data_IF_118573443454
#
_entry.id   IF_118573443454
#
_cell.length_a   1.000
_cell.length_b   1.000
_cell.length_c   1.000
_cell.angle_alpha   90.00
_cell.angle_beta   90.00
_cell.angle_gamma   90.00
#
_symmetry.space_group_name_H-M   'P 1'
#
loop_
_entity.id
_entity.type
_entity.pdbx_description
1 polymer ?
#
# COMPACT_ATOMS: atom_id res chain seq x y z
N UNK A 1 -5.71 17.46 -9.10
CA UNK A 1 -5.91 16.37 -8.00
C UNK A 1 -6.04 15.32 -9.73
N UNK A 2 -4.88 14.74 -9.43
CA UNK A 2 -4.74 13.10 -11.01
C UNK A 2 -5.53 12.13 -10.25
N UNK A 3 -6.72 11.71 -10.79
CA UNK A 3 -7.29 10.62 -10.64
C UNK A 3 -6.84 9.87 -11.02
N UNK A 4 -6.22 8.50 -10.65
CA UNK A 4 -6.16 7.06 -10.54
C UNK A 4 -7.06 6.37 -11.66
N UNK A 5 -6.85 6.29 -13.00
CA UNK A 5 -7.73 5.67 -13.87
C UNK A 5 -8.00 4.38 -13.80
N UNK A 6 -9.36 4.15 -14.71
CA UNK A 6 -9.49 2.72 -14.78
C UNK A 6 -8.08 1.96 -15.68
N UNK A 7 -7.27 2.58 -16.17
CA UNK A 7 -6.05 2.08 -16.75
C UNK A 7 -4.79 1.90 -15.44
N UNK A 8 -5.23 2.67 -14.83
CA UNK A 8 -3.86 2.09 -13.82
C UNK A 8 -4.32 1.22 -12.78
N UNK A 9 -5.67 0.97 -12.53
CA UNK A 9 -6.58 -0.27 -11.91
C UNK A 9 -6.44 -1.29 -12.50
N UNK A 10 -6.64 -1.84 -13.52
CA UNK A 10 -6.38 -2.37 -14.63
C UNK A 10 -4.84 -3.14 -14.47
N UNK A 11 -3.79 -1.92 -14.56
CA UNK A 11 -2.22 -2.67 -14.49
C UNK A 11 -1.95 -3.32 -13.41
N UNK A 12 -2.91 -2.79 -11.91
CA UNK A 12 -2.54 -2.97 -10.57
C UNK A 12 -3.06 -4.67 -10.47
N UNK A 13 -4.30 -4.78 -10.88
CA UNK A 13 -4.99 -6.08 -11.45
C UNK A 13 -3.90 -6.99 -12.42
N UNK A 14 -3.24 -6.50 -13.11
CA UNK A 14 -2.48 -7.80 -14.16
C UNK A 14 -1.15 -8.28 -13.54
N UNK A 15 -1.02 -7.54 -12.41
CA UNK A 15 0.30 -7.65 -11.15
C UNK A 15 -0.09 -9.09 -10.16
N UNK A 16 -1.96 -8.81 -9.88
CA UNK A 16 -2.01 -9.98 -8.95
C UNK A 16 -1.20 -11.14 -8.90
N UNK A 17 -0.68 -12.10 -10.20
CA UNK A 17 -0.05 -12.79 -9.90
C UNK A 17 1.37 -12.69 -9.42
N UNK A 18 2.05 -11.87 -9.32
CA UNK A 18 3.49 -11.43 -8.93
C UNK A 18 3.90 -11.34 -7.63
N UNK A 19 2.58 -11.46 -6.92
CA UNK A 19 2.43 -10.65 -5.57
C UNK A 19 3.17 -11.49 -4.87
N UNK A 20 3.98 -10.53 -4.03
CA UNK A 20 4.80 -10.92 -2.66
C UNK A 20 3.55 -11.26 -1.68
N UNK A 21 3.47 -12.32 -0.72
CA UNK A 21 2.61 -12.83 0.40
C UNK A 21 2.93 -12.66 1.23
N UNK A 22 2.11 -11.67 2.45
CA UNK A 22 3.20 -11.23 3.62
C UNK A 22 1.82 -12.02 4.57
N UNK A 23 1.93 -12.92 5.39
CA UNK A 23 1.66 -13.38 6.27
C UNK A 23 1.23 -12.64 7.88
N UNK A 24 0.46 -12.08 8.69
CA UNK A 24 0.16 -11.54 9.35
C UNK A 24 -0.68 -12.08 10.67
N UNK A 25 -1.05 -11.66 12.30
CA UNK A 25 -2.01 -11.94 13.03
C UNK A 25 -2.60 -10.45 13.11
N UNK A 26 -3.76 -10.86 13.40
CA UNK A 26 -4.05 -9.59 13.94
C UNK A 26 -3.76 -8.82 15.28
N UNK A 27 -3.76 -7.76 15.74
CA UNK A 27 -2.97 -6.66 16.56
C UNK A 27 -1.72 -6.92 16.47
N UNK A 28 -1.07 -7.82 15.37
CA UNK A 28 0.71 -7.08 14.89
C UNK A 28 1.21 -6.04 14.52
N UNK A 29 2.23 -5.58 14.55
CA UNK A 29 2.75 -4.74 13.36
C UNK A 29 3.61 -5.20 12.56
N UNK A 30 3.16 -4.64 11.24
CA UNK A 30 3.39 -5.09 9.68
C UNK A 30 4.63 -4.10 9.30
N UNK A 31 5.44 -4.39 9.08
CA UNK A 31 6.43 -3.52 8.17
C UNK A 31 5.90 -4.17 6.29
N UNK A 32 5.59 -2.88 5.34
CA UNK A 32 5.15 -3.50 4.09
C UNK A 32 6.25 -2.24 3.61
N UNK A 33 7.39 -3.41 3.02
CA UNK A 33 8.62 -2.44 1.50
C UNK A 33 7.72 -2.36 0.38
N UNK A 34 8.81 -0.95 0.00
CA UNK A 34 8.53 -0.63 -1.25
C UNK A 34 9.86 -0.86 -2.17
N UNK A 35 10.03 -1.72 -3.10
CA UNK A 35 10.81 -2.05 -4.15
C UNK A 35 11.42 -1.15 -5.48
N UNK A 36 10.26 0.08 -5.40
CA UNK A 36 10.48 1.02 -5.85
C UNK A 36 11.95 1.91 -5.74
N UNK A 37 12.44 1.79 -6.75
CA UNK A 37 14.44 2.85 -6.61
C UNK A 37 14.34 4.00 -6.45
N UNK A 38 15.08 4.62 -6.05
CA UNK A 38 15.38 6.22 -5.58
C UNK A 38 14.31 7.07 -6.12
N UNK A 39 12.62 7.80 -6.06
CA UNK A 39 11.97 8.15 -6.15
C UNK A 39 11.56 9.42 -5.40
N UNK A 40 11.40 10.41 -6.12
CA UNK A 40 11.24 12.04 -5.44
C UNK A 40 9.96 11.86 -4.07
N UNK A 41 9.13 11.16 -4.47
CA UNK A 41 7.62 11.12 -4.06
C UNK A 41 7.36 9.24 -4.07
N UNK A 42 7.06 9.01 -3.26
CA UNK A 42 6.20 7.85 -2.84
C UNK A 42 4.63 7.52 -2.59
N UNK A 43 3.77 7.32 -3.08
CA UNK A 43 2.33 7.22 -2.92
C UNK A 43 2.39 5.61 -2.33
N UNK A 44 1.77 5.54 -1.24
CA UNK A 44 0.84 4.27 -0.83
C UNK A 44 -0.25 4.01 -0.40
N UNK A 45 -0.70 3.02 -1.62
CA UNK A 45 -2.34 2.77 -1.79
C UNK A 45 -2.49 0.83 -1.28
N UNK A 46 -3.65 1.27 -0.87
CA UNK A 46 -4.51 -0.26 -0.20
C UNK A 46 -5.11 -0.42 -1.53
N UNK A 47 -5.17 -1.63 -1.91
CA UNK A 47 -6.94 -2.29 -2.99
C UNK A 47 -7.24 -3.45 -1.75
N UNK A 48 -7.84 -3.28 -1.17
CA UNK A 48 -9.16 -4.23 -0.84
C UNK A 48 -10.34 -4.40 -1.42
N UNK A 49 -10.17 -5.30 -2.44
CA UNK A 49 -11.46 -6.06 -3.09
C UNK A 49 -13.01 -6.18 -2.08
N UNK A 50 -13.95 -6.02 -2.84
CA UNK A 50 -14.45 -5.06 -3.41
C UNK A 50 -14.58 -3.58 -3.96
N UNK A 51 -13.60 -2.83 -2.95
CA UNK A 51 -13.80 -1.59 -2.81
C UNK A 51 -12.93 -1.01 -3.52
N UNK A 52 -12.34 -0.03 -4.06
CA UNK A 52 -11.88 0.89 -4.90
C UNK A 52 -10.36 0.95 -3.98
N UNK A 53 -9.34 1.43 -4.87
CA UNK A 53 -8.03 1.78 -4.12
C UNK A 53 -8.12 3.03 -3.19
N UNK A 54 -7.51 2.88 -2.27
CA UNK A 54 -7.49 4.18 -1.21
C UNK A 54 -5.85 4.52 -1.29
N UNK A 55 -6.02 5.83 -1.19
CA UNK A 55 -4.20 6.44 -1.47
C UNK A 55 -4.47 6.55 0.22
N UNK A 56 -3.75 5.86 0.81
CA UNK A 56 -3.28 6.38 2.31
C UNK A 56 -2.54 7.37 2.57
N UNK A 57 -0.94 7.52 2.29
CA UNK A 57 -0.07 8.51 2.55
C UNK A 57 0.58 8.69 1.45
N UNK A 58 1.46 9.59 1.32
CA UNK A 58 2.37 10.12 0.52
C UNK A 58 3.74 10.45 1.68
N UNK A 59 4.92 10.46 0.46
CA UNK A 59 6.17 10.86 1.52
C UNK A 59 6.83 11.80 0.21
N UNK A 60 7.65 12.37 0.76
CA UNK A 60 8.64 12.71 -0.05
C UNK A 60 10.17 12.60 0.46
N UNK A 61 11.11 12.46 -0.82
CA UNK A 61 12.65 12.14 -0.16
C UNK A 61 13.18 13.15 0.44
N UNK A 62 12.77 14.36 0.18
CA UNK A 62 13.25 15.68 1.25
C UNK A 62 12.74 15.73 2.14
N UNK A 63 11.53 15.54 2.86
CA UNK A 63 10.82 15.47 3.79
C UNK A 63 10.50 14.24 4.90
N UNK A 64 10.46 14.09 6.23
CA UNK A 64 10.19 12.44 6.68
C UNK A 64 9.02 12.93 7.01
N UNK A 65 8.09 14.37 7.32
CA UNK A 65 6.80 14.00 7.35
C UNK A 65 5.57 13.44 6.09
N UNK A 66 4.97 12.23 6.42
CA UNK A 66 3.60 12.03 5.38
C UNK A 66 2.95 13.02 5.99
N UNK A 67 2.53 13.16 4.13
CA UNK A 67 1.38 13.84 4.22
C UNK A 67 0.31 12.53 4.08
N UNK A 68 -1.16 12.72 4.96
CA UNK A 68 -2.24 11.48 5.04
C UNK A 68 -3.55 12.39 4.33
N UNK A 69 -3.74 11.53 3.58
CA UNK A 69 -5.04 11.75 2.81
C UNK A 69 -6.18 12.08 3.59
N UNK A 70 -6.71 11.02 4.40
CA UNK A 70 -7.27 10.47 5.69
C UNK A 70 -6.79 10.89 7.08
N UNK A 71 -7.50 11.62 8.16
CA UNK A 71 -6.60 12.38 9.69
C UNK A 71 -7.03 10.69 10.19
N UNK A 72 -7.70 9.92 10.11
CA UNK A 72 -7.69 8.20 10.70
C UNK A 72 -6.31 7.44 10.03
N UNK A 73 -5.90 7.80 9.24
CA UNK A 73 -4.91 6.80 8.65
C UNK A 73 -3.63 7.17 9.68
N UNK A 74 -3.64 8.36 10.49
CA UNK A 74 -2.28 8.57 11.27
C UNK A 74 -2.00 7.92 12.59
N UNK A 75 -2.67 6.83 12.80
CA UNK A 75 -3.00 6.65 14.25
C UNK A 75 -2.62 4.80 13.53
N UNK A 76 -2.53 4.76 12.44
CA UNK A 76 -2.50 3.21 11.84
C UNK A 76 -1.43 3.14 11.03
N UNK A 77 -1.30 4.63 10.13
CA UNK A 77 -0.10 4.22 9.16
C UNK A 77 0.98 4.95 9.30
N UNK A 78 2.34 4.74 10.12
CA UNK A 78 3.66 5.36 10.27
C UNK A 78 4.61 4.96 9.12
N UNK A 79 5.63 5.72 9.04
CA UNK A 79 6.76 5.56 8.05
C UNK A 79 8.45 5.28 8.96
N UNK A 80 8.74 4.37 8.48
CA UNK A 80 10.41 4.04 8.75
C UNK A 80 10.65 4.21 7.65
N UNK A 81 11.59 5.54 7.36
CA UNK A 81 11.78 4.92 5.89
C UNK A 81 11.24 5.41 4.66
N UNK A 82 11.55 4.52 3.69
CA UNK A 82 10.62 4.32 2.27
C UNK A 82 9.68 3.39 2.93
N UNK A 83 9.79 2.80 4.25
CA UNK A 83 8.90 1.23 4.43
C UNK A 83 7.53 1.56 4.95
N UNK A 84 6.01 1.10 4.99
CA UNK A 84 4.94 1.61 5.48
C UNK A 84 4.88 0.89 6.53
N UNK A 85 4.37 1.41 7.89
CA UNK A 85 4.16 0.93 8.96
C UNK A 85 2.85 0.65 9.85
N UNK A 86 1.92 -0.55 9.32
CA UNK A 86 0.73 -0.96 10.16
C UNK A 86 0.82 -1.15 11.50
N UNK A 87 -0.04 -0.07 12.04
CA UNK A 87 0.15 -0.36 13.63
C UNK A 87 -1.41 -1.05 13.86
N UNK A 88 -1.15 -2.21 14.52
CA UNK A 88 -2.08 -3.30 15.44
C UNK A 88 -3.19 -3.44 14.16
N UNK A 89 -2.68 -4.60 13.29
CA UNK A 89 -3.54 -4.73 12.04
C UNK A 89 -5.12 -5.61 12.34
N UNK A 90 -5.76 -4.61 11.73
CA UNK A 90 -7.39 -5.21 11.63
C UNK A 90 -7.55 -5.89 10.15
N UNK A 91 -8.89 -6.05 10.16
CA UNK A 91 -9.66 -6.77 9.10
C UNK A 91 -9.29 -5.41 7.81
N UNK A 92 -9.21 -4.20 8.40
CA UNK A 92 -9.58 -3.37 7.70
C UNK A 92 -8.05 -2.99 6.96
N UNK A 93 -7.08 -3.72 7.62
CA UNK A 93 -5.57 -3.64 7.10
C UNK A 93 -5.75 -4.93 5.82
N UNK A 94 -5.93 -5.81 6.00
CA UNK A 94 -6.05 -6.45 4.89
C UNK A 94 -6.30 -6.35 3.12
N UNK A 95 -5.29 -6.69 2.50
CA UNK A 95 -5.22 -6.74 1.44
C UNK A 95 -3.95 -6.32 0.24
N UNK A 96 -4.07 -5.70 -0.73
CA UNK A 96 -3.11 -5.82 -1.31
C UNK A 96 -2.40 -4.05 -1.51
N UNK A 97 -0.87 -3.87 -1.24
CA UNK A 97 -0.81 -3.04 -0.79
C UNK A 97 0.30 -2.61 -1.98
N UNK A 98 0.41 -1.26 -2.22
CA UNK A 98 0.81 -0.88 -3.59
C UNK A 98 1.72 0.25 -3.36
N UNK A 99 2.65 0.27 -3.56
CA UNK A 99 3.73 2.25 -3.53
C UNK A 99 4.04 2.06 -4.87
N UNK A 100 3.77 3.71 -5.36
CA UNK A 100 3.75 4.13 -6.07
C UNK A 100 4.81 5.56 -6.90
N UNK A 101 5.43 5.79 -7.66
CA UNK A 101 5.75 7.25 -8.06
C UNK A 101 5.14 8.15 -9.16
N UNK A 102 5.21 9.33 -9.08
CA UNK A 102 4.50 10.21 -9.60
C UNK A 102 5.06 11.19 -10.91
N UNK A 103 6.13 10.04 -11.25
CA UNK A 103 6.95 10.82 -12.82
C UNK A 103 5.70 11.05 -13.66
N UNK A 104 6.01 11.11 -15.02
CA UNK A 104 5.87 11.34 -15.98
C UNK A 104 4.74 10.39 -16.63
N UNK A 105 5.49 9.15 -16.33
CA UNK A 105 4.58 7.46 -16.13
C UNK A 105 5.18 7.09 -15.04
N UNK A 106 4.02 6.95 -14.53
CA UNK A 106 3.70 6.39 -13.15
C UNK A 106 4.19 4.70 -13.05
N UNK A 107 4.67 4.47 -12.26
CA UNK A 107 5.57 3.38 -11.80
C UNK A 107 4.90 2.75 -10.44
N UNK A 108 4.42 1.69 -10.52
CA UNK A 108 3.82 0.86 -9.42
C UNK A 108 4.70 -0.28 -9.08
N UNK A 109 4.89 -0.65 -7.91
CA UNK A 109 5.26 -1.68 -7.07
C UNK A 109 4.69 -3.57 -7.88
N UNK A 110 5.42 -4.08 -7.43
CA UNK A 110 4.84 -5.57 -8.10
C UNK A 110 3.90 -5.90 -6.98
N UNK A 111 3.47 -5.30 -5.66
CA UNK A 111 3.01 -5.40 -4.66
C UNK A 111 2.69 -6.24 -3.94
N UNK A 112 2.11 -6.04 -2.43
CA UNK A 112 2.29 -7.14 -1.21
C UNK A 112 1.12 -7.24 -0.63
N UNK A 113 0.27 -8.72 -0.85
CA UNK A 113 -0.51 -9.36 -0.35
C UNK A 113 -0.50 -9.27 0.97
N UNK A 114 -1.28 -8.50 2.11
CA UNK A 114 -0.98 -8.47 3.44
C UNK A 114 -2.23 -9.84 3.88
N UNK A 115 -1.85 -10.95 4.62
CA UNK A 115 -3.34 -11.49 4.57
C UNK A 115 -2.85 -12.47 6.26
N UNK A 116 -3.59 -12.76 6.90
CA UNK A 116 -3.83 -13.89 8.12
C UNK A 116 -3.65 -15.09 7.53
N UNK A 117 -2.54 -15.57 8.63
CA UNK A 117 -2.91 -16.99 8.26
C UNK A 117 -4.16 -17.97 9.10
N UNK A 118 -4.43 -18.91 8.38
CA UNK A 118 -6.08 -19.45 7.96
C UNK A 118 -7.08 -18.50 7.78
N UNK A 119 -7.22 -17.29 7.07
CA UNK A 119 -7.99 -16.59 5.88
C UNK A 119 -7.90 -17.27 5.00
N UNK A 120 -7.48 -18.03 4.34
CA UNK A 120 -7.25 -18.74 2.69
C UNK A 120 -8.68 -19.80 3.10
N UNK A 121 -10.04 -19.67 3.41
CA UNK A 121 -10.86 -20.49 2.88
C UNK A 121 -11.27 -19.90 1.45
N UNK A 122 -11.19 -20.05 0.38
CA UNK A 122 -11.87 -19.77 -0.56
C UNK A 122 -13.24 -19.13 -0.74
N UNK A 123 -13.18 -18.16 -1.00
CA UNK A 123 -14.46 -18.11 -1.83
C UNK A 123 -14.56 -16.95 -3.05
#
# INVERSE_FOLDING_TARGET
MNEITRKDLFTCYQNVQTLTHQVTELGQHVTINCDLDEVDEVYWLLLNLPNPPVTILRTFLTSQTPFYYDMKFRDKYSLQSKHLIINSVTKDELGVYFCMNTGIFPIFSDGIRLHVIGGDTEQ
#
